data_IF_849580507773
#
_entry.id   IF_849580507773
#
_cell.length_a   1.000
_cell.length_b   1.000
_cell.length_c   1.000
_cell.angle_alpha   90.00
_cell.angle_beta   90.00
_cell.angle_gamma   90.00
#
_symmetry.space_group_name_H-M   'P 1'
#
loop_
_entity.id
_entity.type
_entity.pdbx_description
1 polymer ?
#
# COMPACT_ATOMS: atom_id res chain seq x y z
N UNK A 1 -28.27 -24.99 -17.83
CA UNK A 1 -29.65 -23.65 -17.55
C UNK A 1 -29.49 -22.88 -15.99
N UNK A 2 -28.49 -22.38 -15.53
CA UNK A 2 -27.06 -22.25 -16.04
C UNK A 2 -26.07 -22.32 -14.44
N UNK A 3 -25.23 -22.84 -14.87
CA UNK A 3 -23.85 -22.22 -13.64
C UNK A 3 -23.97 -21.03 -13.11
N UNK A 4 -23.87 -20.69 -12.00
CA UNK A 4 -23.50 -19.81 -11.44
C UNK A 4 -21.80 -19.85 -10.41
N UNK A 5 -20.87 -19.99 -11.39
CA UNK A 5 -19.99 -19.82 -10.33
C UNK A 5 -19.12 -18.79 -10.66
N UNK A 6 -19.24 -17.58 -9.58
CA UNK A 6 -19.01 -16.26 -9.77
C UNK A 6 -17.91 -16.60 -8.44
N UNK A 7 -16.93 -17.49 -8.67
CA UNK A 7 -15.84 -17.48 -8.06
C UNK A 7 -14.82 -15.93 -8.16
N UNK A 8 -14.76 -15.42 -7.11
CA UNK A 8 -14.18 -14.32 -6.66
C UNK A 8 -12.55 -14.41 -6.91
N UNK A 9 -11.96 -13.63 -8.37
CA UNK A 9 -10.60 -13.98 -8.35
C UNK A 9 -9.79 -12.89 -7.46
N UNK A 10 -9.90 -13.10 -6.35
CA UNK A 10 -8.73 -12.13 -5.60
C UNK A 10 -7.25 -12.78 -5.74
N UNK A 11 -7.38 -12.11 -7.07
CA UNK A 11 -5.81 -11.82 -7.07
C UNK A 11 -5.17 -10.67 -6.16
N UNK A 12 -4.81 -10.86 -4.75
CA UNK A 12 -4.43 -9.65 -4.47
C UNK A 12 -3.04 -9.28 -5.05
N UNK A 13 -3.53 -7.90 -5.43
CA UNK A 13 -2.25 -7.22 -6.63
C UNK A 13 -0.72 -7.31 -6.10
N UNK A 14 -0.05 -7.70 -6.36
CA UNK A 14 1.15 -8.00 -5.95
C UNK A 14 2.07 -6.32 -5.34
N UNK A 15 2.00 -5.87 -4.56
CA UNK A 15 2.96 -4.92 -4.16
C UNK A 15 3.89 -4.34 -5.40
N UNK A 16 3.33 -3.30 -5.40
CA UNK A 16 3.93 -2.78 -7.08
C UNK A 16 5.34 -2.55 -6.71
N UNK A 17 6.76 -3.34 -6.85
CA UNK A 17 7.86 -2.82 -6.90
C UNK A 17 7.91 -1.74 -8.15
N UNK A 18 8.77 -0.50 -7.86
CA UNK A 18 8.86 0.43 -8.30
C UNK A 18 10.30 0.60 -9.38
N UNK A 19 9.82 -0.18 -10.76
CA UNK A 19 10.89 -0.50 -11.56
C UNK A 19 10.91 0.62 -12.38
N UNK A 20 10.46 1.51 -12.32
CA UNK A 20 11.04 2.82 -13.58
C UNK A 20 11.92 3.70 -12.43
N UNK A 21 11.84 3.95 -11.06
CA UNK A 21 12.89 4.11 -10.29
C UNK A 21 14.08 3.19 -10.31
N UNK A 22 13.78 1.95 -10.28
CA UNK A 22 15.23 1.21 -10.13
C UNK A 22 16.16 1.60 -10.89
N UNK A 23 15.22 1.83 -12.45
CA UNK A 23 15.54 1.79 -14.23
C UNK A 23 16.57 3.07 -13.52
N UNK A 24 15.86 4.44 -13.38
CA UNK A 24 16.54 5.83 -12.90
C UNK A 24 17.90 5.80 -12.21
N UNK A 25 17.73 4.99 -11.50
CA UNK A 25 19.35 4.94 -10.58
C UNK A 25 20.09 3.60 -10.85
N UNK A 26 19.75 3.51 -11.63
CA UNK A 26 20.70 2.72 -12.22
C UNK A 26 21.36 3.15 -13.37
N UNK A 27 20.76 3.98 -14.13
CA UNK A 27 21.00 5.15 -15.42
C UNK A 27 22.02 5.97 -14.54
N UNK A 28 21.76 6.63 -13.21
CA UNK A 28 22.13 7.61 -12.70
C UNK A 28 23.80 7.22 -12.39
N UNK A 29 23.71 5.67 -11.56
CA UNK A 29 24.56 4.98 -10.92
C UNK A 29 26.03 4.71 -11.81
N UNK A 30 25.24 4.37 -13.02
CA UNK A 30 26.10 3.69 -14.52
C UNK A 30 26.83 5.06 -15.19
N UNK A 31 26.04 5.97 -14.93
CA UNK A 31 26.30 7.39 -15.49
C UNK A 31 27.40 7.40 -16.99
N UNK A 32 29.12 7.16 -17.12
CA UNK A 32 29.62 7.01 -18.01
C UNK A 32 30.29 5.89 -18.57
N UNK A 33 29.45 4.78 -17.74
CA UNK A 33 30.22 3.40 -17.79
C UNK A 33 29.62 2.33 -18.69
N UNK A 34 29.79 1.97 -19.77
CA UNK A 34 29.31 0.97 -20.89
C UNK A 34 28.67 -0.06 -20.09
N UNK A 35 27.43 -0.29 -20.27
CA UNK A 35 26.36 -1.14 -19.63
C UNK A 35 26.85 -2.69 -19.79
N UNK A 36 28.32 -3.00 -20.13
CA UNK A 36 28.91 -4.42 -20.23
C UNK A 36 29.91 -3.77 -18.84
N UNK A 37 30.72 -3.10 -18.52
CA UNK A 37 31.41 -2.28 -17.32
C UNK A 37 30.09 -2.48 -16.01
N UNK A 38 29.19 -1.93 -16.22
CA UNK A 38 28.15 -1.36 -15.26
C UNK A 38 27.38 -3.06 -14.88
N UNK A 39 27.10 -3.99 -15.79
CA UNK A 39 26.79 -5.26 -15.60
C UNK A 39 27.51 -5.87 -15.02
N UNK A 40 29.11 -6.16 -15.44
CA UNK A 40 30.04 -6.47 -14.39
C UNK A 40 30.48 -6.47 -12.87
N UNK A 41 30.25 -5.13 -12.86
CA UNK A 41 30.50 -4.70 -11.09
C UNK A 41 29.17 -4.80 -10.18
N UNK A 42 27.97 -5.05 -11.16
CA UNK A 42 27.06 -5.35 -10.25
C UNK A 42 26.48 -6.56 -10.28
N UNK A 43 26.91 -7.85 -10.96
CA UNK A 43 27.65 -9.63 -10.84
C UNK A 43 26.54 -10.06 -11.39
N UNK A 44 25.47 -8.97 -12.52
CA UNK A 44 24.70 -9.54 -13.43
C UNK A 44 25.15 -9.66 -15.06
N UNK A 45 24.32 -10.22 -15.49
CA UNK A 45 24.59 -10.43 -16.94
C UNK A 45 23.41 -9.38 -17.79
N UNK A 46 24.88 -8.87 -18.55
CA UNK A 46 24.32 -7.95 -20.01
C UNK A 46 22.91 -7.64 -20.00
N UNK A 47 22.57 -8.64 -20.60
CA UNK A 47 21.15 -8.68 -21.25
C UNK A 47 20.05 -7.88 -19.76
N UNK A 48 20.22 -8.45 -18.60
CA UNK A 48 19.74 -8.56 -16.78
C UNK A 48 19.62 -6.95 -16.94
N UNK A 49 21.35 -5.99 -17.27
CA UNK A 49 21.14 -5.16 -16.66
C UNK A 49 20.27 -4.29 -17.59
N UNK A 50 20.36 -4.45 -19.16
CA UNK A 50 19.69 -3.53 -20.31
C UNK A 50 18.47 -3.17 -19.59
N UNK A 51 17.68 -4.83 -19.62
CA UNK A 51 16.26 -4.89 -19.53
C UNK A 51 15.88 -4.06 -18.33
N UNK A 52 16.46 -4.05 -16.85
CA UNK A 52 15.91 -3.51 -15.87
C UNK A 52 16.46 -2.12 -16.11
N UNK A 53 17.50 -1.41 -16.44
CA UNK A 53 17.54 -0.75 -16.97
C UNK A 53 16.33 0.59 -17.75
N UNK A 54 15.56 -0.72 -18.21
CA UNK A 54 14.94 0.11 -18.88
C UNK A 54 13.40 -0.14 -18.45
N UNK A 55 13.37 -0.80 -17.48
CA UNK A 55 11.90 -0.69 -16.33
C UNK A 55 11.59 -2.44 -16.17
N UNK A 56 11.94 -3.37 -16.78
CA UNK A 56 11.20 -4.73 -17.04
C UNK A 56 11.68 -5.18 -15.09
N UNK A 57 10.97 -5.72 -15.05
CA UNK A 57 11.42 -6.87 -13.55
C UNK A 57 12.53 -7.30 -13.61
N UNK A 58 13.67 -7.77 -12.42
CA UNK A 58 14.22 -8.73 -12.45
C UNK A 58 13.45 -10.12 -11.74
N UNK A 59 14.84 -10.62 -11.70
CA UNK A 59 14.16 -12.20 -10.62
C UNK A 59 15.19 -11.28 -9.22
N UNK A 60 14.83 -11.96 -8.22
CA UNK A 60 15.13 -11.88 -7.00
C UNK A 60 16.41 -12.11 -6.61
N UNK A 61 17.67 -12.55 -7.35
CA UNK A 61 18.57 -12.40 -7.31
C UNK A 61 19.10 -11.77 -7.96
N UNK A 62 18.94 -11.28 -8.76
CA UNK A 62 19.23 -9.73 -10.07
C UNK A 62 19.09 -8.50 -9.39
N UNK A 63 17.65 -8.86 -8.72
CA UNK A 63 17.49 -7.30 -7.83
C UNK A 63 18.14 -6.99 -6.80
N UNK A 64 18.33 -7.90 -5.60
CA UNK A 64 19.01 -8.01 -5.14
C UNK A 64 20.99 -7.37 -4.83
N UNK A 65 21.08 -8.23 -6.34
CA UNK A 65 22.79 -7.50 -6.40
C UNK A 65 22.26 -6.59 -7.17
N UNK A 66 21.38 -6.18 -8.03
CA UNK A 66 21.67 -4.67 -8.16
C UNK A 66 21.30 -3.15 -7.36
N UNK A 67 19.85 -3.84 -6.24
CA UNK A 67 20.19 -3.03 -5.08
C UNK A 67 21.72 -2.64 -3.99
N UNK A 68 22.29 -4.15 -3.92
CA UNK A 68 24.15 -4.42 -3.48
C UNK A 68 24.83 -3.72 -3.97
N UNK A 69 24.50 -3.32 -5.36
CA UNK A 69 25.25 -2.58 -6.57
C UNK A 69 25.00 -1.23 -6.16
N UNK A 70 23.94 -0.74 -6.16
CA UNK A 70 23.32 0.76 -5.88
C UNK A 70 23.82 1.27 -4.60
N UNK A 71 24.09 0.57 -3.67
CA UNK A 71 24.02 0.69 -1.75
C UNK A 71 22.50 0.83 -1.09
N UNK A 72 22.00 0.36 -1.96
CA UNK A 72 20.81 1.03 -1.38
C UNK A 72 19.70 -0.37 -0.77
N UNK A 73 19.12 -0.08 0.38
CA UNK A 73 17.97 -1.19 1.18
C UNK A 73 16.63 -1.48 -0.23
N UNK A 74 16.91 -2.90 -0.48
CA UNK A 74 15.93 -3.40 -2.01
C UNK A 74 14.76 -2.76 -1.28
N UNK A 75 13.96 -2.96 0.45
CA UNK A 75 12.96 -2.21 1.00
C UNK A 75 12.56 -1.03 0.44
N UNK A 76 13.10 -0.17 -0.07
CA UNK A 76 12.48 0.97 -0.56
C UNK A 76 12.07 0.38 -1.99
N UNK A 77 12.47 0.16 -2.46
CA UNK A 77 11.48 0.02 -4.27
C UNK A 77 10.32 -0.50 -4.06
N UNK A 78 9.72 -1.24 -2.47
CA UNK A 78 8.45 -1.50 -2.58
C UNK A 78 7.68 -0.32 -2.15
N UNK A 79 6.70 -0.17 -2.65
CA UNK A 79 6.37 0.55 -1.94
C UNK A 79 5.82 0.48 -0.33
N UNK A 80 5.69 1.42 0.55
CA UNK A 80 5.46 1.26 1.72
C UNK A 80 4.04 0.65 1.87
N UNK A 81 4.01 -0.50 2.53
CA UNK A 81 2.65 -1.47 2.65
C UNK A 81 2.12 -0.26 3.18
N UNK A 82 0.69 0.13 2.86
CA UNK A 82 -0.03 1.50 3.09
C UNK A 82 0.42 0.88 4.62
N UNK A 83 1.01 2.01 5.32
CA UNK A 83 1.70 1.55 6.93
C UNK A 83 -0.18 1.06 7.39
N UNK A 84 0.30 -0.26 7.26
CA UNK A 84 -0.91 -0.90 7.49
C UNK A 84 -1.80 -0.79 9.30
N UNK A 85 -3.02 0.64 9.02
CA UNK A 85 -2.86 1.20 10.23
C UNK A 85 -3.83 0.33 11.17
N UNK A 86 -2.69 0.21 11.91
CA UNK A 86 -2.87 -1.07 12.78
C UNK A 86 -3.73 -0.31 13.40
N UNK A 87 -4.90 -0.87 13.86
CA UNK A 87 -5.60 0.23 14.81
C UNK A 87 -5.17 -0.09 16.22
N UNK A 88 -5.54 0.98 16.97
CA UNK A 88 -4.86 1.31 18.52
C UNK A 88 -5.00 0.23 19.42
N UNK A 89 -5.96 -0.69 19.04
CA UNK A 89 -6.59 -1.69 19.74
C UNK A 89 -5.71 -3.19 19.88
N UNK A 90 -4.80 -3.54 18.60
CA UNK A 90 -4.03 -3.53 17.82
C UNK A 90 -2.56 -3.72 18.75
N UNK A 91 -2.26 -2.52 18.37
CA UNK A 91 -0.81 -2.49 19.08
C UNK A 91 -0.62 -2.52 20.28
N UNK A 92 -2.20 -1.93 21.51
CA UNK A 92 -1.77 -2.43 22.62
C UNK A 92 -1.67 -4.10 22.85
N UNK A 93 -2.47 -4.38 21.76
CA UNK A 93 -2.39 -5.96 22.07
C UNK A 93 -0.96 -6.26 21.81
N UNK A 94 -0.13 -6.03 20.96
CA UNK A 94 1.10 -6.69 20.33
C UNK A 94 1.98 -6.14 21.71
N UNK A 95 1.83 -4.51 22.42
CA UNK A 95 2.71 -4.64 23.59
C UNK A 95 2.55 -5.83 24.73
N UNK A 96 1.59 -6.24 25.18
CA UNK A 96 1.01 -6.81 25.79
C UNK A 96 1.74 -8.59 25.77
N UNK A 97 1.94 -8.64 24.36
CA UNK A 97 1.92 -10.12 23.47
C UNK A 97 3.97 -10.00 23.77
N UNK A 98 4.22 -8.51 23.58
CA UNK A 98 5.65 -8.72 24.08
C UNK A 98 6.07 -7.97 25.41
N UNK A 99 5.45 -8.20 25.98
CA UNK A 99 5.83 -8.34 27.85
C UNK A 99 6.71 -9.33 28.56
N UNK A 100 8.16 -9.76 28.59
CA UNK A 100 8.36 -10.88 29.13
C UNK A 100 7.93 -11.62 30.29
N UNK A 101 7.10 -10.52 30.79
CA UNK A 101 6.48 -11.24 32.02
C UNK A 101 5.36 -11.35 32.25
N UNK A 102 4.73 -11.84 31.19
CA UNK A 102 3.56 -12.22 31.19
C UNK A 102 4.07 -13.58 30.26
N UNK A 103 2.95 -14.78 30.17
CA UNK A 103 3.47 -16.25 29.69
C UNK A 103 2.70 -15.97 28.36
N UNK A 104 2.92 -17.01 27.24
CA UNK A 104 1.99 -16.46 26.12
C UNK A 104 0.56 -16.49 26.27
N UNK A 105 0.36 -17.78 27.01
CA UNK A 105 -1.34 -18.43 26.99
C UNK A 105 -1.70 -17.13 28.05
N UNK A 106 -1.50 -16.62 29.28
CA UNK A 106 -1.28 -15.22 29.43
C UNK A 106 -2.43 -13.99 28.93
N UNK A 107 -0.80 -13.72 27.84
CA UNK A 107 -0.93 -12.37 27.04
C UNK A 107 -2.17 -12.57 26.17
N UNK A 108 -2.59 -14.22 25.66
CA UNK A 108 -3.25 -14.24 24.80
C UNK A 108 -5.13 -14.10 25.34
N UNK A 109 -5.31 -14.30 26.78
CA UNK A 109 -6.41 -14.06 27.25
C UNK A 109 -6.71 -12.96 27.28
N UNK A 110 -5.53 -12.41 27.74
CA UNK A 110 -5.76 -10.58 28.05
C UNK A 110 -6.35 -9.79 27.01
N UNK A 111 -5.33 -10.04 25.50
CA UNK A 111 -5.45 -9.72 24.49
C UNK A 111 -7.20 -10.26 23.66
N UNK A 112 -7.86 -10.95 24.31
CA UNK A 112 -9.31 -11.43 23.88
C UNK A 112 -10.35 -10.67 24.84
N UNK A 113 -10.09 -10.42 26.18
CA UNK A 113 -11.06 -9.57 26.97
C UNK A 113 -11.07 -8.18 26.65
N UNK A 114 -9.46 -7.91 26.03
CA UNK A 114 -9.09 -6.85 25.26
C UNK A 114 -9.88 -6.17 24.47
N UNK A 115 -9.97 -7.02 23.39
CA UNK A 115 -10.40 -7.19 22.27
C UNK A 115 -12.19 -6.73 22.17
N UNK A 116 -12.84 -7.98 23.30
CA UNK A 116 -13.87 -7.91 23.16
C UNK A 116 -14.50 -6.37 24.07
N UNK A 117 -13.41 -5.97 25.16
CA UNK A 117 -14.40 -4.65 25.98
C UNK A 117 -14.05 -3.69 24.63
N UNK A 118 -13.01 -3.60 23.86
CA UNK A 118 -12.93 -2.31 23.15
C UNK A 118 -14.39 -2.42 22.08
N UNK A 119 -14.86 -3.69 21.33
CA UNK A 119 -15.86 -3.79 20.72
C UNK A 119 -17.11 -3.69 21.10
N UNK A 120 -17.27 -3.34 22.19
CA UNK A 120 -18.92 -3.33 23.05
C UNK A 120 -18.47 -2.01 23.10
N UNK A 121 -17.53 -1.07 23.38
CA UNK A 121 -17.01 -0.15 24.29
C UNK A 121 -17.07 1.08 22.99
N UNK A 122 -16.19 0.75 22.31
CA UNK A 122 -15.80 1.81 20.64
C UNK A 122 -17.33 2.00 20.01
N UNK A 123 -17.10 3.30 19.88
CA UNK A 123 -18.20 4.11 18.57
C UNK A 123 -18.20 3.13 17.62
N UNK A 124 -18.69 2.37 16.80
CA UNK A 124 -18.97 1.97 15.43
C UNK A 124 -18.33 3.30 15.04
N UNK A 125 -16.89 3.49 13.88
CA UNK A 125 -16.56 4.41 13.48
C UNK A 125 -17.86 4.90 11.99
N UNK A 126 -18.00 6.24 12.12
CA UNK A 126 -19.01 6.87 11.60
C UNK A 126 -18.83 6.34 10.09
N UNK A 127 -19.68 5.93 9.48
CA UNK A 127 -19.83 4.60 8.63
C UNK A 127 -19.65 6.17 7.07
N UNK A 128 -18.67 6.23 6.98
CA UNK A 128 -18.20 7.14 5.25
C UNK A 128 -18.97 6.50 4.78
N UNK A 129 -20.57 6.91 4.39
CA UNK A 129 -21.24 6.57 3.06
C UNK A 129 -20.63 7.31 2.22
N UNK A 130 -19.39 6.53 1.88
CA UNK A 130 -18.99 6.82 0.25
C UNK A 130 -20.00 6.88 -0.65
N UNK A 131 -20.72 7.99 -0.50
CA UNK A 131 -21.87 8.15 -1.92
C UNK A 131 -20.81 7.62 -3.39
N UNK A 132 -20.94 6.55 -3.80
CA UNK A 132 -20.55 6.19 -4.94
C UNK A 132 -21.33 6.80 -6.01
N UNK A 133 -20.93 7.87 -6.18
CA UNK A 133 -21.76 8.63 -7.17
C UNK A 133 -20.73 8.19 -8.66
N UNK A 134 -21.49 7.14 -9.09
CA UNK A 134 -20.53 6.43 -10.37
C UNK A 134 -21.46 7.73 -11.15
N UNK A 135 -19.83 8.13 -11.17
CA UNK A 135 -20.44 9.63 -12.42
C UNK A 135 -20.17 9.01 -13.88
N UNK A 136 -20.98 8.20 -14.33
CA UNK A 136 -21.01 7.50 -15.60
C UNK A 136 -20.44 8.53 -16.73
N UNK A 137 -19.26 7.84 -16.92
CA UNK A 137 -18.32 8.37 -17.80
C UNK A 137 -18.60 9.23 -19.14
N UNK A 138 -19.42 10.50 -18.44
CA UNK A 138 -19.99 11.05 -19.59
C UNK A 138 -18.44 11.87 -20.09
N UNK A 139 -18.42 11.79 -21.48
CA UNK A 139 -17.11 12.12 -22.52
C UNK A 139 -17.39 13.88 -22.60
N UNK A 140 -18.43 14.55 -21.61
CA UNK A 140 -18.41 15.78 -20.85
C UNK A 140 -17.37 16.50 -20.32
N UNK A 141 -16.87 15.52 -19.61
CA UNK A 141 -15.94 16.00 -18.15
C UNK A 141 -14.21 16.18 -18.65
N UNK A 142 -13.94 16.91 -18.51
CA UNK A 142 -12.71 17.20 -19.16
C UNK A 142 -11.88 16.92 -17.85
N UNK A 143 -9.89 15.91 -18.54
CA UNK A 143 -9.44 15.98 -17.24
C UNK A 143 -9.47 16.69 -16.37
N UNK A 144 -9.34 15.57 -15.22
CA UNK A 144 -9.09 16.64 -13.80
C UNK A 144 -10.13 17.55 -13.13
N UNK A 145 -11.35 17.44 -13.95
CA UNK A 145 -12.59 18.11 -13.54
C UNK A 145 -13.45 17.23 -12.80
N UNK A 146 -13.28 15.69 -12.61
CA UNK A 146 -14.04 14.80 -12.12
C UNK A 146 -13.47 14.94 -10.61
N UNK A 147 -11.52 14.94 -10.00
CA UNK A 147 -11.04 15.34 -9.11
C UNK A 147 -11.92 16.42 -7.85
N UNK A 148 -11.34 17.28 -8.86
CA UNK A 148 -12.35 18.63 -8.21
C UNK A 148 -13.48 18.54 -7.53
N UNK A 149 -14.40 18.37 -8.53
CA UNK A 149 -15.82 17.94 -8.58
C UNK A 149 -16.04 16.78 -6.88
N UNK A 150 -14.62 16.00 -6.82
CA UNK A 150 -15.16 14.92 -5.61
C UNK A 150 -14.81 15.87 -4.64
N UNK A 151 -13.44 16.17 -4.16
CA UNK A 151 -13.22 16.84 -3.36
C UNK A 151 -14.08 18.06 -3.07
N UNK A 152 -14.96 18.51 -3.83
CA UNK A 152 -15.82 20.04 -3.21
C UNK A 152 -17.16 19.04 -2.51
N UNK A 153 -18.00 17.91 -3.55
CA UNK A 153 -18.55 17.39 -3.11
C UNK A 153 -18.69 16.34 -1.61
N UNK A 154 -16.97 15.93 -1.36
CA UNK A 154 -16.64 15.72 -0.03
C UNK A 154 -16.78 16.72 0.98
N UNK A 155 -16.18 17.63 0.54
CA UNK A 155 -15.79 19.18 1.50
C UNK A 155 -17.73 19.45 2.30
N UNK A 156 -18.53 19.44 1.46
CA UNK A 156 -19.92 19.26 1.27
C UNK A 156 -20.51 18.73 2.65
N UNK A 157 -20.46 17.16 2.03
CA UNK A 157 -20.57 16.55 2.44
C UNK A 157 -20.45 16.25 4.20
N UNK A 158 -19.37 16.92 4.54
CA UNK A 158 -18.76 16.76 5.66
C UNK A 158 -19.13 18.29 6.32
N UNK A 159 -19.38 19.12 5.74
CA UNK A 159 -20.08 20.16 6.45
C UNK A 159 -21.36 19.92 6.80
N UNK A 160 -22.01 19.47 6.23
CA UNK A 160 -23.65 18.72 6.25
C UNK A 160 -23.63 17.37 7.20
N UNK A 161 -22.91 16.70 7.71
CA UNK A 161 -22.88 15.39 8.24
C UNK A 161 -22.51 16.54 9.64
N UNK A 162 -21.69 17.42 9.55
CA UNK A 162 -21.31 18.10 10.88
C UNK A 162 -22.17 19.17 11.26
N UNK A 163 -23.46 19.63 10.72
CA UNK A 163 -24.24 20.61 10.94
C UNK A 163 -25.77 19.43 11.48
N UNK A 164 -25.68 18.43 11.17
CA UNK A 164 -26.94 17.22 11.46
C UNK A 164 -26.52 16.90 12.74
N UNK A 165 -25.07 16.52 13.16
CA UNK A 165 -24.34 15.99 14.71
C UNK A 165 -24.77 17.14 15.34
N UNK A 166 -24.33 18.42 14.97
CA UNK A 166 -24.73 19.79 15.99
C UNK A 166 -26.55 19.85 16.41
N UNK A 167 -27.97 19.64 15.38
CA UNK A 167 -28.94 19.27 15.46
C UNK A 167 -29.63 20.57 14.84
N UNK A 168 -28.52 20.98 13.88
CA UNK A 168 -28.72 22.33 13.03
C UNK A 168 -29.35 22.08 11.60
N UNK A 169 -30.04 20.71 11.60
CA UNK A 169 -30.88 20.21 10.29
C UNK A 169 -31.24 18.96 11.05
#
# INVERSE_FOLDING_TARGET
MDDVTGASDTSASVEGLDLARLGEMLRERRGKLSLRQAAAEAGVSFSTFTRVEAGAQPDLTSFTLLCAWLGVSPGQFFAPVIERQVAPIDEAIAHLAADPRLAPDAASKIADVLRNMYDVLAKAPAQRQVVACHLRAASVLRPGVPHRLNSLLGEMHDKLAARVAGGEL
#
